data_IF_637714208464
#
_entry.id   IF_637714208464
#
_cell.length_a   1.000
_cell.length_b   1.000
_cell.length_c   1.000
_cell.angle_alpha   90.00
_cell.angle_beta   90.00
_cell.angle_gamma   90.00
#
_symmetry.space_group_name_H-M   'P 1'
#
loop_
_entity.id
_entity.type
_entity.pdbx_description
1 polymer ?
#
# COMPACT_ATOMS: atom_id res chain seq x y z
N UNK A 1 -9.85 -68.48 4.87
CA UNK A 1 -9.17 -68.02 5.75
C UNK A 1 -8.89 -66.77 5.29
N UNK A 2 -8.24 -65.89 4.92
CA UNK A 2 -7.28 -64.70 4.84
C UNK A 2 -7.99 -63.61 4.34
N UNK A 3 -7.96 -62.82 5.11
CA UNK A 3 -7.19 -61.49 5.84
C UNK A 3 -7.36 -59.91 4.98
N UNK A 4 -7.88 -59.33 5.70
CA UNK A 4 -8.52 -57.88 5.41
C UNK A 4 -6.96 -57.13 4.85
N UNK A 5 -6.85 -56.12 4.39
CA UNK A 5 -6.47 -55.19 4.67
C UNK A 5 -7.22 -53.66 3.92
N UNK A 6 -7.86 -52.73 4.69
CA UNK A 6 -8.48 -51.21 4.14
C UNK A 6 -6.81 -50.42 3.50
N UNK A 7 -7.10 -50.16 2.42
CA UNK A 7 -6.24 -48.63 2.09
C UNK A 7 -7.09 -47.72 1.75
N UNK A 8 -8.15 -47.20 2.14
CA UNK A 8 -8.50 -45.83 1.92
C UNK A 8 -7.60 -44.92 1.96
N UNK A 9 -7.35 -44.06 0.96
CA UNK A 9 -6.79 -43.05 0.63
C UNK A 9 -7.43 -41.78 0.79
N UNK A 10 -7.61 -41.31 1.94
CA UNK A 10 -8.42 -40.15 2.53
C UNK A 10 -7.20 -39.30 1.95
N UNK A 11 -7.26 -38.49 0.73
CA UNK A 11 -6.21 -37.48 0.52
C UNK A 11 -6.88 -35.93 1.10
N UNK A 12 -5.91 -35.97 2.42
CA UNK A 12 -6.61 -34.65 2.74
C UNK A 12 -6.57 -33.63 1.50
N UNK A 13 -7.18 -32.34 1.61
CA UNK A 13 -7.36 -31.58 0.42
C UNK A 13 -6.11 -30.86 1.19
N UNK A 14 -4.80 -30.54 1.11
CA UNK A 14 -3.82 -29.38 1.56
C UNK A 14 -4.71 -28.00 1.06
N UNK A 15 -5.32 -27.72 2.62
CA UNK A 15 -5.74 -26.28 2.59
C UNK A 15 -4.63 -25.76 2.80
N UNK A 16 -4.18 -24.84 1.73
CA UNK A 16 -3.02 -23.56 1.67
C UNK A 16 -4.02 -22.78 2.29
N UNK A 17 -3.72 -22.54 3.96
CA UNK A 17 -3.47 -21.14 4.67
C UNK A 17 -2.63 -20.37 3.68
N UNK A 18 -2.92 -19.33 3.25
CA UNK A 18 -2.34 -18.11 2.95
C UNK A 18 -1.64 -17.49 4.01
N UNK A 19 -0.20 -17.36 4.35
CA UNK A 19 0.35 -16.87 5.72
C UNK A 19 0.21 -15.08 4.82
N UNK A 20 -0.42 -14.34 5.82
CA UNK A 20 -0.19 -13.11 5.69
C UNK A 20 1.20 -12.74 5.95
N UNK A 21 2.01 -13.00 5.36
CA UNK A 21 3.54 -11.98 5.54
C UNK A 21 2.73 -10.61 5.96
N UNK A 22 3.30 -10.43 7.04
CA UNK A 22 3.43 -8.88 7.22
C UNK A 22 4.65 -8.41 6.58
N UNK A 23 4.40 -7.18 5.63
CA UNK A 23 4.90 -6.53 4.76
C UNK A 23 5.74 -5.84 6.17
N UNK A 24 7.40 -5.53 5.07
CA UNK A 24 8.62 -4.94 6.48
C UNK A 24 8.44 -3.60 5.74
N UNK A 25 8.57 -2.53 6.15
CA UNK A 25 8.40 -1.14 6.14
C UNK A 25 9.49 -0.59 6.67
N UNK A 26 10.31 0.71 5.50
CA UNK A 26 11.06 1.64 6.00
C UNK A 26 10.54 3.22 5.91
N UNK A 27 11.45 3.90 7.00
CA UNK A 27 10.65 5.04 6.92
C UNK A 27 11.65 5.72 6.45
N UNK A 28 10.75 6.78 5.63
CA UNK A 28 11.73 7.90 4.46
C UNK A 28 11.22 9.51 5.77
N UNK A 29 12.30 10.80 4.81
CA UNK A 29 12.10 11.81 5.26
C UNK A 29 12.23 12.41 3.78
N UNK A 30 11.59 13.94 3.68
CA UNK A 30 11.52 14.25 2.48
C UNK A 30 11.29 16.10 2.72
N UNK A 31 11.68 17.01 2.73
CA UNK A 31 11.79 18.11 2.48
C UNK A 31 11.64 19.40 1.11
N UNK A 32 10.46 19.31 1.88
CA UNK A 32 10.22 20.89 0.53
C UNK A 32 9.96 22.09 0.84
N UNK A 33 10.58 22.94 0.01
CA UNK A 33 10.31 24.26 0.22
C UNK A 33 9.53 25.27 -0.44
N UNK A 34 9.10 25.98 0.42
CA UNK A 34 7.78 26.68 -0.38
C UNK A 34 7.46 28.18 0.26
N UNK A 35 7.44 28.99 -0.69
CA UNK A 35 6.75 30.45 0.01
C UNK A 35 6.00 30.50 1.04
N UNK A 36 6.85 31.20 2.71
CA UNK A 36 6.03 31.11 3.48
C UNK A 36 4.78 32.31 3.79
N UNK A 37 3.48 31.93 3.27
CA UNK A 37 2.42 32.29 3.31
C UNK A 37 1.88 32.98 4.88
N UNK A 38 2.00 34.36 5.16
CA UNK A 38 1.16 34.38 6.49
C UNK A 38 1.85 34.05 7.90
N UNK A 39 3.13 33.47 7.43
CA UNK A 39 3.63 32.30 8.46
C UNK A 39 3.34 30.76 8.51
N UNK A 40 2.76 30.50 7.77
CA UNK A 40 2.09 29.41 6.81
C UNK A 40 2.93 28.35 6.06
N UNK A 41 3.28 27.30 6.04
CA UNK A 41 3.89 26.44 5.09
C UNK A 41 2.30 25.61 4.28
N UNK A 42 2.89 26.06 3.06
CA UNK A 42 1.59 25.28 2.18
C UNK A 42 2.09 24.01 1.64
N UNK A 43 1.00 22.67 1.84
CA UNK A 43 1.92 21.29 2.02
C UNK A 43 1.00 20.63 0.51
N UNK A 44 1.23 20.99 -0.54
CA UNK A 44 0.66 20.60 -2.31
C UNK A 44 -0.68 21.73 -2.15
N UNK A 45 -2.09 21.24 -2.60
CA UNK A 45 -2.78 22.11 -2.66
C UNK A 45 -3.91 22.30 -2.26
N UNK A 46 -3.83 21.91 -0.96
CA UNK A 46 -4.79 20.58 -0.30
C UNK A 46 -4.75 21.90 1.83
N UNK A 47 -3.35 22.07 2.14
CA UNK A 47 -3.34 22.17 3.79
C UNK A 47 -1.88 23.26 3.46
N UNK A 48 -3.03 24.12 4.30
CA UNK A 48 -1.79 25.34 5.10
C UNK A 48 -1.30 24.75 7.02
N UNK A 49 -0.02 24.68 7.03
CA UNK A 49 0.24 24.26 8.28
C UNK A 49 1.09 25.57 8.67
N UNK A 50 0.58 26.00 10.29
CA UNK A 50 0.85 27.10 11.01
C UNK A 50 2.55 26.90 10.66
N UNK A 51 3.56 28.24 11.43
CA UNK A 51 5.02 27.64 11.67
C UNK A 51 5.20 27.06 12.47
N UNK A 52 5.65 26.03 13.24
CA UNK A 52 6.24 25.37 14.67
C UNK A 52 4.91 24.59 14.77
N UNK A 53 4.02 23.96 13.67
CA UNK A 53 2.96 22.98 14.11
C UNK A 53 3.52 21.68 13.67
N UNK A 54 2.82 20.65 13.99
CA UNK A 54 3.07 19.54 12.98
C UNK A 54 1.43 19.13 12.87
N UNK A 55 1.55 18.55 11.73
CA UNK A 55 0.02 17.86 10.74
C UNK A 55 0.55 16.34 10.88
N UNK A 56 -0.61 15.61 10.76
CA UNK A 56 -0.57 14.42 10.26
C UNK A 56 -1.17 13.81 9.11
N UNK A 57 -0.85 13.20 8.30
CA UNK A 57 -1.62 12.68 7.48
C UNK A 57 -2.09 11.65 7.08
N UNK A 58 -3.09 10.64 7.92
CA UNK A 58 -3.46 9.45 8.55
C UNK A 58 -3.53 8.50 7.29
N UNK A 59 -3.97 8.92 6.03
CA UNK A 59 -4.55 7.58 4.83
C UNK A 59 -3.03 7.70 4.22
N UNK A 60 -1.75 8.25 4.87
CA UNK A 60 -0.26 7.53 4.31
C UNK A 60 0.62 7.57 5.29
N UNK A 61 0.09 7.42 6.45
CA UNK A 61 0.61 7.26 7.63
C UNK A 61 1.82 8.52 7.70
N UNK A 62 1.70 9.81 7.13
CA UNK A 62 2.97 10.81 7.03
C UNK A 62 2.94 11.47 8.52
N UNK A 63 4.07 12.14 9.23
CA UNK A 63 4.35 13.54 9.79
C UNK A 63 4.48 14.64 9.25
N UNK A 64 4.00 15.88 9.09
CA UNK A 64 4.16 16.80 8.09
C UNK A 64 4.56 17.96 9.48
N UNK A 65 5.90 18.18 8.93
CA UNK A 65 6.37 20.02 10.16
C UNK A 65 6.57 21.16 9.42
N UNK A 66 6.11 22.26 9.99
CA UNK A 66 6.72 23.15 8.80
C UNK A 66 7.14 24.25 9.65
N UNK A 67 8.18 24.42 9.57
CA UNK A 67 9.87 24.80 9.67
C UNK A 67 9.52 26.03 9.07
N UNK A 68 10.48 27.40 9.80
CA UNK A 68 10.93 28.52 9.00
C UNK A 68 12.29 28.13 8.55
N UNK A 69 12.85 28.50 7.57
CA UNK A 69 14.04 29.02 6.75
C UNK A 69 14.22 30.21 6.22
N UNK A 70 14.49 31.36 7.22
CA UNK A 70 14.91 32.50 6.45
C UNK A 70 13.37 33.01 6.11
N UNK A 71 13.52 33.24 4.87
CA UNK A 71 12.12 33.94 4.19
C UNK A 71 11.06 32.92 3.71
N UNK A 72 11.57 31.48 3.86
CA UNK A 72 10.70 30.57 3.01
C UNK A 72 10.32 29.75 4.10
N UNK A 73 9.28 28.64 3.84
CA UNK A 73 8.41 27.84 4.77
C UNK A 73 9.12 26.52 4.20
N UNK A 74 10.02 25.85 5.23
CA UNK A 74 10.26 24.43 4.95
C UNK A 74 9.30 23.28 5.73
N UNK A 75 9.03 22.65 4.40
CA UNK A 75 8.16 21.49 5.32
C UNK A 75 9.00 20.05 5.38
N UNK A 76 9.23 19.84 6.78
CA UNK A 76 9.46 18.38 6.30
C UNK A 76 8.66 16.95 6.44
N UNK A 77 8.58 16.47 5.56
CA UNK A 77 7.71 15.12 5.70
C UNK A 77 8.38 13.97 6.08
N UNK A 78 8.03 13.31 7.06
CA UNK A 78 8.45 12.21 7.61
C UNK A 78 6.99 10.79 7.22
N UNK A 79 7.80 9.89 6.44
CA UNK A 79 6.36 8.59 6.58
C UNK A 79 7.68 7.23 6.67
N UNK A 80 6.31 6.24 5.91
CA UNK A 80 7.23 4.75 6.18
C UNK A 80 6.40 4.04 4.49
N UNK A 81 7.24 3.24 3.88
CA UNK A 81 6.93 2.91 3.28
C UNK A 81 7.16 1.45 2.85
N UNK A 82 6.71 0.34 2.35
CA UNK A 82 6.99 -1.32 2.79
C UNK A 82 8.43 -1.30 1.50
N UNK A 83 8.79 -2.32 1.62
CA UNK A 83 10.56 -2.21 1.12
C UNK A 83 10.61 -3.24 0.08
N UNK A 84 9.10 -3.99 -0.17
CA UNK A 84 8.98 -4.34 -1.66
C UNK A 84 8.64 -3.68 -2.62
N UNK A 85 8.97 -3.86 -3.48
CA UNK A 85 8.14 -2.86 -5.17
C UNK A 85 6.80 -3.78 -4.94
N UNK A 86 5.40 -2.81 -5.32
CA UNK A 86 4.09 -3.14 -5.27
C UNK A 86 3.68 -3.32 -6.78
N UNK A 87 3.28 -4.49 -6.64
CA UNK A 87 2.53 -4.78 -8.09
C UNK A 87 1.50 -3.76 -8.42
N UNK A 88 0.96 -3.32 -9.33
CA UNK A 88 0.43 -2.66 -9.90
C UNK A 88 -1.16 -2.34 -9.56
N UNK A 89 -1.77 -3.52 -9.31
CA UNK A 89 -2.71 -4.28 -8.64
C UNK A 89 -2.98 -4.13 -7.15
N UNK A 90 -1.55 -3.83 -6.63
CA UNK A 90 -1.83 -3.77 -4.93
C UNK A 90 -1.65 -2.66 -4.62
N UNK A 91 -2.49 -2.43 -3.35
CA UNK A 91 -2.61 -1.13 -1.95
C UNK A 91 -1.82 -1.31 -0.50
N UNK A 92 -0.90 -0.37 0.07
CA UNK A 92 -0.70 -0.28 0.75
C UNK A 92 -1.35 0.15 2.17
N UNK A 93 -2.04 -1.00 2.90
CA UNK A 93 -2.97 -0.56 4.00
C UNK A 93 -2.43 -0.55 5.22
N UNK A 94 -2.26 0.46 5.72
CA UNK A 94 -1.14 1.22 7.06
C UNK A 94 -2.59 0.59 8.68
N UNK A 95 -1.87 0.23 9.58
CA UNK A 95 -2.21 -0.08 10.51
C UNK A 95 -3.09 1.36 10.97
N UNK A 96 -4.09 1.68 12.17
CA UNK A 96 -4.51 2.43 12.86
C UNK A 96 -3.61 3.23 13.58
N UNK A 97 -3.43 4.31 13.79
CA UNK A 97 -2.54 5.72 14.79
C UNK A 97 -2.03 6.51 13.91
N UNK A 98 -1.25 7.40 14.87
CA UNK A 98 -0.25 8.45 14.13
C UNK A 98 0.93 8.14 13.52
N UNK A 99 1.91 8.59 12.85
CA UNK A 99 3.28 8.42 12.43
C UNK A 99 3.99 8.65 13.64
N UNK A 100 4.70 7.78 14.23
CA UNK A 100 5.43 6.38 13.47
C UNK A 100 4.60 5.21 13.78
N UNK A 101 3.35 5.48 14.58
CA UNK A 101 2.77 3.82 15.18
C UNK A 101 1.79 2.94 14.23
N UNK A 102 1.39 3.92 12.97
CA UNK A 102 1.09 3.45 12.03
C UNK A 102 1.88 2.72 10.62
N UNK A 103 3.29 2.73 11.01
CA UNK A 103 4.21 2.24 10.22
C UNK A 103 4.18 0.31 10.13
N UNK A 104 3.50 -0.33 10.28
CA UNK A 104 3.20 -1.38 10.04
C UNK A 104 1.99 -1.36 9.05
N UNK A 105 1.70 -2.98 8.23
CA UNK A 105 -0.11 -3.00 7.44
C UNK A 105 0.75 -4.07 6.94
N UNK A 106 -0.20 -3.89 5.80
CA UNK A 106 -0.49 -5.38 5.09
C UNK A 106 -0.47 -5.10 3.73
N UNK A 107 -0.46 -5.81 2.40
CA UNK A 107 -0.57 -5.13 1.15
C UNK A 107 -1.82 -6.18 0.66
N UNK A 108 -2.90 -5.30 -0.22
CA UNK A 108 -3.67 -6.07 -0.46
C UNK A 108 -3.95 -5.82 -1.93
N UNK A 109 -4.13 -6.77 -3.14
CA UNK A 109 -4.15 -7.13 -4.26
C UNK A 109 -5.13 -7.68 -5.03
N UNK A 110 -5.73 -6.86 -5.60
CA UNK A 110 -7.01 -6.99 -6.40
C UNK A 110 -6.71 -8.20 -7.27
N UNK A 111 -7.13 -9.48 -7.02
CA UNK A 111 -7.06 -10.94 -7.67
C UNK A 111 -7.82 -10.52 -8.99
N UNK A 112 -6.98 -10.58 -10.27
CA UNK A 112 -7.69 -10.84 -11.27
C UNK A 112 -8.49 -12.01 -11.27
N UNK A 113 -10.23 -12.02 -11.59
CA UNK A 113 -10.61 -13.59 -11.55
C UNK A 113 -10.32 -14.10 -12.41
N UNK A 114 -9.98 -15.55 -12.06
CA UNK A 114 -9.55 -16.80 -12.78
C UNK A 114 -10.44 -17.31 -13.75
N UNK A 115 -10.31 -16.80 -15.32
CA UNK A 115 -11.49 -17.40 -15.87
C UNK A 115 -11.91 -19.04 -15.77
N UNK A 116 -13.25 -18.71 -15.37
CA UNK A 116 -13.84 -20.16 -14.74
C UNK A 116 -13.92 -21.24 -16.38
N UNK A 117 -13.91 -20.92 -17.69
CA UNK A 117 -14.21 -21.50 -18.71
C UNK A 117 -13.14 -21.18 -20.17
N UNK A 118 -12.25 -21.84 -20.67
CA UNK A 118 -11.62 -21.53 -22.13
C UNK A 118 -12.61 -20.68 -22.46
N UNK A 119 -13.75 -20.47 -22.41
CA UNK A 119 -14.36 -19.77 -23.81
C UNK A 119 -14.37 -18.08 -22.87
N UNK A 120 -14.37 -18.10 -21.57
CA UNK A 120 -14.22 -16.62 -20.79
C UNK A 120 -12.95 -16.32 -20.98
N UNK A 121 -11.53 -16.97 -20.84
CA UNK A 121 -10.58 -16.55 -21.11
C UNK A 121 -10.30 -16.16 -22.69
N UNK A 122 -10.58 -16.89 -23.70
CA UNK A 122 -10.30 -17.01 -25.08
C UNK A 122 -11.18 -15.20 -25.18
N UNK A 123 -12.71 -15.20 -24.47
CA UNK A 123 -13.21 -13.16 -24.62
C UNK A 123 -12.32 -12.15 -23.75
N UNK A 124 -11.26 -12.58 -22.91
CA UNK A 124 -10.62 -11.61 -21.85
C UNK A 124 -9.21 -11.79 -23.04
N UNK A 125 -8.66 -12.61 -23.36
CA UNK A 125 -7.91 -11.92 -24.59
C UNK A 125 -8.22 -11.35 -25.80
N UNK A 126 -9.40 -11.53 -26.19
CA UNK A 126 -9.72 -11.16 -27.36
C UNK A 126 -10.18 -9.50 -26.91
N UNK A 127 -10.23 -8.82 -25.80
CA UNK A 127 -10.82 -7.60 -25.16
C UNK A 127 -9.36 -6.88 -24.91
N UNK A 128 -8.47 -8.26 -24.20
CA UNK A 128 -6.64 -7.34 -24.05
C UNK A 128 -6.38 -6.67 -25.70
N UNK A 129 -6.27 -7.89 -26.56
CA UNK A 129 -6.23 -7.25 -28.01
C UNK A 129 -6.56 -6.31 -28.74
N UNK A 130 -7.56 -5.99 -28.58
CA UNK A 130 -9.16 -4.97 -29.08
C UNK A 130 -8.42 -3.47 -28.21
N UNK A 131 -8.08 -3.33 -26.92
CA UNK A 131 -7.52 -2.48 -26.21
C UNK A 131 -5.84 -1.81 -26.67
N UNK A 132 -5.03 -2.57 -26.85
CA UNK A 132 -3.85 -1.94 -27.49
C UNK A 132 -3.62 -1.74 -28.49
N UNK A 133 -4.48 -1.91 -29.71
CA UNK A 133 -4.51 -1.18 -30.66
C UNK A 133 -5.64 0.09 -30.76
N UNK A 134 -5.48 0.82 -29.78
CA UNK A 134 -5.99 2.05 -29.39
C UNK A 134 -4.69 2.96 -28.72
#
# INVERSE_FOLDING_TARGET
MEWNLLFTFFALPCIVLGTSESAKFITYKNDILSPLTEGKCKMGNEKMIEQGDTWYRDDYCEKVYCLRSGNLGHVEVRGCTPIAPLSPNCTVVHNKGLYPDCCSGHIICEQQPEPKSDVEMAEMIRALLQNRRK
#
